data_IF_445324492292
#
_entry.id   IF_445324492292
#
_cell.length_a   1.000
_cell.length_b   1.000
_cell.length_c   1.000
_cell.angle_alpha   90.00
_cell.angle_beta   90.00
_cell.angle_gamma   90.00
#
_symmetry.space_group_name_H-M   'P 1'
#
loop_
_entity.id
_entity.type
_entity.pdbx_description
1 polymer ?
#
# COMPACT_ATOMS: atom_id res chain seq x y z
N UNK A 1 -4.17 -10.57 -12.46
CA UNK A 1 -2.91 -9.81 -12.39
C UNK A 1 -1.71 -9.99 -13.35
N UNK A 2 -2.04 -8.89 -14.27
CA UNK A 2 -0.08 -8.93 -15.35
C UNK A 2 0.02 -7.59 -15.31
N UNK A 3 0.90 -7.67 -13.95
CA UNK A 3 1.74 -6.69 -14.77
C UNK A 3 2.99 -7.08 -13.92
N UNK A 4 3.83 -7.29 -14.87
CA UNK A 4 5.27 -7.53 -14.73
C UNK A 4 6.27 -6.96 -13.40
N UNK A 5 5.59 -5.46 -13.84
CA UNK A 5 6.67 -4.76 -12.50
C UNK A 5 6.37 -5.07 -11.04
N UNK A 6 5.02 -4.96 -10.91
CA UNK A 6 4.43 -5.17 -9.76
C UNK A 6 4.74 -6.50 -9.23
N UNK A 7 5.96 -8.20 -9.61
CA UNK A 7 5.52 -9.25 -9.28
C UNK A 7 4.36 -9.65 -9.96
N UNK A 8 3.17 -9.89 -10.46
CA UNK A 8 2.00 -10.49 -10.66
C UNK A 8 2.25 -11.39 -11.10
N UNK A 9 1.55 -12.77 -10.51
CA UNK A 9 1.25 -13.67 -10.93
C UNK A 9 0.44 -13.84 -12.21
N UNK A 10 0.87 -14.44 -13.28
CA UNK A 10 -0.34 -14.75 -14.34
C UNK A 10 -0.97 -16.35 -14.43
N UNK A 11 -2.07 -15.96 -14.61
CA UNK A 11 -3.01 -16.89 -14.22
C UNK A 11 -3.98 -17.18 -13.03
N UNK A 12 -3.58 -15.92 -12.15
CA UNK A 12 -4.14 -15.99 -11.05
C UNK A 12 -5.15 -14.87 -10.62
N UNK A 13 -6.52 -15.49 -10.15
CA UNK A 13 -7.52 -14.20 -9.65
C UNK A 13 -7.29 -13.63 -8.59
N UNK A 14 -7.96 -12.29 -8.04
CA UNK A 14 -7.85 -12.25 -6.23
C UNK A 14 -8.42 -12.66 -5.77
N UNK A 15 -9.28 -13.63 -6.36
CA UNK A 15 -9.83 -15.49 -5.22
C UNK A 15 -8.79 -16.12 -4.99
N UNK A 16 -8.10 -16.30 -6.00
CA UNK A 16 -7.23 -17.33 -5.58
C UNK A 16 -6.15 -17.06 -4.52
N UNK A 17 -5.77 -15.45 -5.14
CA UNK A 17 -4.82 -14.98 -3.92
C UNK A 17 -5.55 -15.00 -2.82
N UNK A 18 -6.76 -14.44 -2.43
CA UNK A 18 -7.66 -14.53 -1.33
C UNK A 18 -7.81 -15.48 -0.53
N UNK A 19 -7.90 -17.06 -1.29
CA UNK A 19 -8.31 -18.36 -0.73
C UNK A 19 -6.80 -18.64 0.18
N UNK A 20 -5.66 -18.30 -0.39
CA UNK A 20 -4.22 -18.75 0.18
C UNK A 20 -3.91 -17.27 1.47
N UNK A 21 -4.64 -16.40 1.32
CA UNK A 21 -3.59 -15.53 2.43
C UNK A 21 -4.74 -15.83 3.68
N UNK A 22 -6.35 -15.71 3.34
CA UNK A 22 -6.68 -15.53 4.66
C UNK A 22 -6.73 -16.72 5.35
N UNK A 23 -6.34 -18.16 5.29
CA UNK A 23 -5.86 -18.99 6.14
C UNK A 23 -4.65 -19.25 6.44
N UNK A 24 -3.57 -18.49 5.81
CA UNK A 24 -2.24 -18.49 6.52
C UNK A 24 -2.58 -17.63 7.69
N UNK A 25 -1.54 -18.27 8.70
CA UNK A 25 -0.45 -17.31 10.08
C UNK A 25 -0.17 -16.05 9.27
N UNK A 26 -0.84 -15.05 10.02
CA UNK A 26 -0.14 -13.44 9.57
C UNK A 26 1.06 -13.59 9.79
N UNK A 27 2.37 -12.36 9.61
CA UNK A 27 3.70 -12.74 9.63
C UNK A 27 4.37 -14.16 10.22
N UNK A 28 4.11 -15.29 9.25
CA UNK A 28 4.38 -16.53 9.92
C UNK A 28 5.88 -16.93 9.40
N UNK A 29 6.61 -15.15 8.58
CA UNK A 29 8.40 -15.88 8.91
C UNK A 29 8.61 -14.28 9.56
N UNK A 30 8.35 -13.69 9.87
CA UNK A 30 8.58 -12.59 10.65
C UNK A 30 8.58 -12.42 11.88
N UNK A 31 9.74 -11.91 13.07
CA UNK A 31 9.71 -11.74 14.16
C UNK A 31 8.78 -10.95 14.89
N UNK A 32 7.57 -11.41 15.84
CA UNK A 32 7.24 -10.06 16.05
C UNK A 32 7.35 -10.12 18.05
N UNK A 33 7.67 -8.55 17.98
CA UNK A 33 8.09 -8.45 19.42
C UNK A 33 6.96 -8.37 20.31
N UNK A 34 6.53 -8.94 21.57
CA UNK A 34 5.92 -9.25 22.37
C UNK A 34 5.44 -7.85 22.92
N UNK A 35 6.06 -6.93 23.42
CA UNK A 35 5.82 -5.62 23.69
C UNK A 35 5.70 -4.68 22.40
N UNK A 36 5.02 -5.20 21.33
CA UNK A 36 4.37 -4.25 19.86
C UNK A 36 3.87 -3.35 20.81
N UNK A 37 3.13 -2.46 20.67
CA UNK A 37 1.91 -2.08 20.90
C UNK A 37 0.60 -2.13 20.24
N UNK A 38 0.57 -2.54 18.93
CA UNK A 38 -0.20 -3.39 18.32
C UNK A 38 -0.39 -4.60 17.81
N UNK A 39 0.48 -5.27 17.67
CA UNK A 39 0.62 -6.70 17.87
C UNK A 39 1.04 -7.68 18.40
N UNK A 40 1.94 -7.12 19.42
CA UNK A 40 2.74 -7.53 20.51
C UNK A 40 1.33 -8.72 21.16
N UNK A 41 0.39 -8.81 21.12
CA UNK A 41 -0.92 -8.92 21.96
C UNK A 41 -1.34 -10.70 21.64
N UNK A 42 -0.96 -10.75 20.15
CA UNK A 42 -0.65 -11.76 19.06
C UNK A 42 0.34 -12.33 19.02
N UNK A 43 1.60 -11.62 19.23
CA UNK A 43 2.33 -12.92 18.85
C UNK A 43 2.50 -14.30 19.44
N UNK A 44 3.32 -14.59 18.25
CA UNK A 44 3.25 -15.99 18.59
C UNK A 44 4.36 -16.43 19.87
N UNK A 45 4.21 -17.05 21.01
CA UNK A 45 4.68 -17.12 21.73
C UNK A 45 6.23 -18.20 21.76
N UNK A 46 6.44 -18.78 20.74
CA UNK A 46 7.31 -19.73 20.17
C UNK A 46 7.72 -19.51 19.20
N UNK A 47 7.36 -19.29 18.00
CA UNK A 47 7.57 -19.04 16.28
C UNK A 47 8.15 -17.87 15.95
N UNK A 48 8.24 -17.12 14.90
CA UNK A 48 7.79 -16.30 14.17
C UNK A 48 6.46 -15.87 13.81
N UNK A 49 5.94 -15.07 13.34
CA UNK A 49 4.42 -14.49 13.62
C UNK A 49 3.23 -14.00 14.53
N UNK A 50 1.96 -14.37 13.95
CA UNK A 50 0.66 -13.97 14.96
C UNK A 50 0.51 -15.57 15.51
N UNK A 51 -0.77 -15.34 16.28
CA UNK A 51 -1.63 -16.64 16.83
C UNK A 51 -2.60 -16.54 15.48
N UNK A 52 -3.12 -15.33 14.93
CA UNK A 52 -3.95 -15.67 14.31
C UNK A 52 -3.58 -15.45 12.64
N UNK A 53 -4.65 -15.80 11.60
CA UNK A 53 -4.52 -16.12 10.51
C UNK A 53 -4.65 -14.24 9.97
N UNK A 54 -4.92 -14.26 8.95
CA UNK A 54 -5.01 -12.56 8.05
C UNK A 54 -6.87 -12.60 8.11
N UNK A 55 -7.48 -13.72 7.60
CA UNK A 55 -8.91 -13.94 7.91
C UNK A 55 -9.01 -13.55 9.08
N UNK A 56 -8.93 -13.50 9.85
CA UNK A 56 -9.20 -13.67 11.58
C UNK A 56 -8.99 -12.13 11.81
N UNK A 57 -7.33 -12.15 11.24
CA UNK A 57 -7.40 -10.23 11.59
C UNK A 57 -8.38 -9.06 10.52
N UNK A 58 -8.61 -9.64 9.57
CA UNK A 58 -9.70 -8.65 8.61
C UNK A 58 -10.96 -8.81 9.63
N UNK A 59 -11.64 -10.00 10.02
CA UNK A 59 -12.63 -10.04 11.03
C UNK A 59 -12.66 -9.37 11.99
N UNK A 60 -11.43 -8.54 12.74
CA UNK A 60 -11.32 -8.52 13.53
C UNK A 60 -11.43 -6.51 13.67
N UNK A 61 -10.95 -6.08 12.55
CA UNK A 61 -10.57 -4.88 12.08
C UNK A 61 -11.82 -4.25 11.13
N UNK A 62 -12.54 -5.16 10.74
CA UNK A 62 -13.82 -4.41 10.21
C UNK A 62 -14.85 -5.13 10.74
N UNK A 63 -16.19 -4.03 10.44
CA UNK A 63 -17.54 -4.30 11.25
C UNK A 63 -17.73 -5.30 10.72
N UNK A 64 -18.75 -6.77 11.31
CA UNK A 64 -19.29 -8.00 11.18
C UNK A 64 -19.93 -7.63 9.60
N UNK A 65 -21.22 -6.44 9.81
CA UNK A 65 -22.10 -6.41 8.18
C UNK A 65 -21.36 -6.30 7.26
N UNK A 66 -19.86 -5.78 7.16
CA UNK A 66 -19.01 -6.27 5.72
C UNK A 66 -18.51 -7.60 4.95
N UNK A 67 -18.52 -8.48 6.43
CA UNK A 67 -17.48 -9.79 6.29
C UNK A 67 -18.86 -10.87 6.23
N UNK A 68 -20.03 -10.54 7.12
CA UNK A 68 -20.50 -11.42 7.49
C UNK A 68 -21.89 -11.84 6.78
N UNK A 69 -21.71 -12.36 5.23
CA UNK A 69 -22.77 -12.91 4.58
C UNK A 69 -23.16 -14.25 4.13
N UNK A 70 -24.23 -14.89 4.05
CA UNK A 70 -24.15 -16.24 3.54
C UNK A 70 -24.30 -15.82 2.22
N UNK A 71 -24.51 -14.69 1.40
CA UNK A 71 -24.44 -14.78 0.14
C UNK A 71 -23.11 -15.12 -0.61
N UNK A 72 -22.60 -15.72 -1.68
CA UNK A 72 -22.12 -16.21 -2.75
C UNK A 72 -22.33 -15.41 -3.79
N UNK A 73 -21.07 -15.36 -4.95
CA UNK A 73 -20.99 -14.91 -6.18
C UNK A 73 -21.75 -15.74 -7.30
N UNK A 74 -21.68 -15.47 -8.65
CA UNK A 74 -22.59 -15.74 -9.28
C UNK A 74 -21.75 -17.36 -9.99
N UNK A 75 -20.40 -17.42 -9.08
CA UNK A 75 -19.17 -18.28 -8.89
C UNK A 75 -19.39 -19.18 -7.98
N UNK A 76 -20.48 -19.28 -7.39
CA UNK A 76 -20.33 -20.32 -5.74
C UNK A 76 -19.25 -19.48 -4.73
N UNK A 77 -18.71 -18.48 -5.08
CA UNK A 77 -17.32 -18.19 -3.94
C UNK A 77 -18.25 -17.39 -2.69
N UNK A 78 -17.71 -17.93 -1.67
CA UNK A 78 -18.19 -16.54 -0.26
C UNK A 78 -17.67 -15.22 -0.90
N UNK A 79 -19.14 -14.28 0.10
CA UNK A 79 -18.59 -13.08 -0.62
C UNK A 79 -17.35 -12.64 0.19
N UNK A 80 -16.98 -13.14 1.60
CA UNK A 80 -15.63 -12.87 2.04
C UNK A 80 -14.40 -13.20 1.29
N UNK A 81 -14.36 -14.64 0.84
CA UNK A 81 -13.32 -14.50 0.24
C UNK A 81 -12.92 -13.94 -1.08
N UNK A 82 -14.58 -13.28 -1.91
CA UNK A 82 -14.21 -12.62 -3.06
C UNK A 82 -13.93 -11.68 -2.96
N UNK A 83 -14.16 -10.72 -1.60
CA UNK A 83 -13.76 -9.22 -1.23
C UNK A 83 -12.41 -9.09 -0.38
N UNK A 84 -11.75 -10.21 -0.17
CA UNK A 84 -10.82 -10.65 0.81
C UNK A 84 -9.31 -9.04 0.30
N UNK A 85 -9.60 -8.66 -0.56
CA UNK A 85 -8.54 -8.16 -1.71
C UNK A 85 -8.89 -7.21 -1.80
N UNK A 86 -10.18 -6.17 -1.23
CA UNK A 86 -10.96 -5.41 -0.92
C UNK A 86 -10.53 -4.83 0.50
N UNK A 87 -10.94 -5.96 1.26
CA UNK A 87 -10.14 -5.61 2.61
C UNK A 87 -8.97 -5.00 2.87
N UNK A 88 -8.21 -6.19 2.32
CA UNK A 88 -6.68 -5.77 1.96
C UNK A 88 -6.22 -4.57 1.96
N UNK A 89 -6.52 -4.20 0.65
CA UNK A 89 -6.12 -2.34 0.42
C UNK A 89 -6.73 -1.60 0.73
N UNK A 90 -8.05 -1.77 1.88
CA UNK A 90 -8.37 -1.08 2.92
C UNK A 90 -7.46 -0.61 4.37
N UNK A 91 -7.28 -1.90 4.07
CA UNK A 91 -6.66 -2.06 5.78
C UNK A 91 -5.51 -1.41 5.98
N UNK A 92 -4.16 -1.39 4.30
CA UNK A 92 -3.13 -0.77 4.09
C UNK A 92 -2.86 0.63 3.93
N UNK A 93 -4.27 0.73 2.85
CA UNK A 93 -4.77 2.40 2.68
C UNK A 93 -5.18 2.73 4.07
N UNK A 94 -5.50 2.63 4.83
CA UNK A 94 -5.93 3.01 6.41
C UNK A 94 -4.60 3.60 7.15
N UNK A 95 -3.86 2.39 7.01
CA UNK A 95 -2.76 2.17 7.76
C UNK A 95 -2.28 3.42 7.01
N UNK A 96 -1.76 3.53 6.03
CA UNK A 96 -0.65 4.63 4.73
C UNK A 96 -1.12 5.85 5.55
N UNK A 97 -2.55 6.26 5.39
CA UNK A 97 -3.23 7.18 5.84
C UNK A 97 -2.70 8.23 6.93
N UNK A 98 -2.12 7.39 8.17
CA UNK A 98 -1.43 7.69 9.53
C UNK A 98 0.12 7.58 9.06
N UNK A 99 0.34 7.69 8.36
CA UNK A 99 1.71 8.08 8.03
C UNK A 99 1.97 9.67 7.23
N UNK A 100 1.95 10.16 7.82
CA UNK A 100 2.04 11.94 8.08
C UNK A 100 3.80 12.09 7.88
N UNK A 101 4.20 12.31 6.76
CA UNK A 101 5.38 12.95 7.10
C UNK A 101 5.88 14.13 6.61
N UNK A 102 5.87 15.61 7.60
CA UNK A 102 5.01 16.56 7.64
C UNK A 102 6.82 17.44 8.02
N UNK A 103 7.28 16.72 9.01
CA UNK A 103 8.57 17.58 9.40
C UNK A 103 10.02 17.04 9.11
N UNK A 104 10.38 16.23 7.90
CA UNK A 104 11.52 15.95 7.22
C UNK A 104 12.34 16.62 6.81
N UNK A 105 14.04 17.04 6.93
CA UNK A 105 15.02 18.06 6.39
C UNK A 105 13.86 18.75 5.67
N UNK A 106 13.92 18.10 4.51
CA UNK A 106 13.43 19.03 3.10
C UNK A 106 12.29 19.81 3.30
N UNK A 107 10.90 19.19 4.27
CA UNK A 107 9.92 20.61 4.29
C UNK A 107 10.27 21.62 5.63
N UNK A 108 11.60 21.58 5.96
CA UNK A 108 12.17 22.43 6.90
C UNK A 108 12.50 23.61 6.17
N UNK A 109 13.78 22.71 5.10
CA UNK A 109 14.70 23.51 4.11
C UNK A 109 12.83 24.23 2.96
N UNK A 110 11.77 23.88 2.94
CA UNK A 110 11.16 24.19 1.81
C UNK A 110 10.34 25.34 2.80
N UNK A 111 10.32 25.39 3.83
CA UNK A 111 9.67 26.20 4.83
C UNK A 111 10.64 26.98 5.20
N UNK A 112 11.84 27.55 4.54
CA UNK A 112 12.51 28.53 4.92
C UNK A 112 14.24 28.12 5.86
N UNK A 113 13.97 26.92 6.12
CA UNK A 113 15.36 26.45 7.08
C UNK A 113 16.19 26.37 6.31
N UNK A 114 16.73 27.42 5.61
CA UNK A 114 18.65 27.13 4.87
C UNK A 114 19.17 25.84 6.05
N UNK A 115 19.65 26.04 6.86
CA UNK A 115 20.62 24.85 7.49
C UNK A 115 19.93 23.48 7.87
N UNK A 116 18.61 22.98 7.04
CA UNK A 116 17.99 21.73 7.61
C UNK A 116 18.57 21.22 6.06
N UNK A 117 18.96 21.10 5.60
CA UNK A 117 19.83 20.08 4.25
C UNK A 117 21.28 20.74 4.31
N UNK A 118 22.25 19.32 3.95
CA UNK A 118 23.51 20.01 4.09
C UNK A 118 23.61 20.65 2.67
N UNK A 119 25.21 20.89 2.38
CA UNK A 119 25.34 21.25 1.35
C UNK A 119 25.49 20.44 -0.08
N UNK A 120 25.81 18.85 0.62
CA UNK A 120 25.89 17.84 -0.78
C UNK A 120 24.32 17.73 -0.87
N UNK A 121 23.30 17.64 0.32
CA UNK A 121 21.94 17.06 -0.19
C UNK A 121 21.43 18.64 -1.03
N UNK A 122 21.51 19.57 -0.83
CA UNK A 122 21.39 20.65 -1.52
C UNK A 122 21.52 20.23 -3.20
N UNK A 123 22.99 20.00 -3.31
CA UNK A 123 23.28 19.49 -4.32
C UNK A 123 22.59 18.75 -5.19
N UNK A 124 22.21 17.70 -4.37
CA UNK A 124 21.40 16.21 -4.79
C UNK A 124 19.92 16.99 -5.14
N UNK A 125 19.34 17.95 -4.59
CA UNK A 125 18.01 18.56 -4.48
C UNK A 125 18.21 19.32 -6.04
N UNK A 126 19.49 20.03 -6.09
CA UNK A 126 19.64 20.48 -7.71
C UNK A 126 19.31 20.12 -8.73
N UNK A 127 20.38 18.41 -8.53
CA UNK A 127 20.20 17.37 -9.36
C UNK A 127 19.09 16.94 -9.74
N UNK A 128 17.73 16.81 -8.38
CA UNK A 128 16.89 15.96 -8.39
C UNK A 128 15.63 17.16 -9.42
N UNK A 129 15.92 18.25 -9.22
CA UNK A 129 14.96 18.94 -9.58
C UNK A 129 15.16 19.65 -11.17
N UNK A 130 16.48 19.61 -11.56
CA UNK A 130 17.48 20.00 -12.77
C UNK A 130 17.87 19.02 -14.14
N UNK A 131 19.31 18.92 -13.80
CA UNK A 131 19.22 17.73 -15.20
C UNK A 131 18.83 16.64 -14.88
N UNK A 132 19.01 15.84 -13.94
CA UNK A 132 18.60 14.54 -13.79
C UNK A 132 17.39 14.37 -14.04
N UNK A 133 16.70 15.09 -13.89
CA UNK A 133 15.26 15.04 -14.63
C UNK A 133 13.89 14.00 -13.83
N UNK A 134 14.47 13.88 -12.38
CA UNK A 134 13.78 13.11 -11.75
C UNK A 134 12.96 13.73 -11.36
N UNK A 135 12.57 15.11 -10.95
CA UNK A 135 11.09 15.97 -10.58
C UNK A 135 9.92 15.64 -11.54
N UNK A 136 10.58 15.15 -12.89
CA UNK A 136 9.29 14.85 -13.85
C UNK A 136 8.50 13.96 -14.04
N UNK A 137 9.04 12.93 -12.83
CA UNK A 137 8.06 12.15 -12.76
C UNK A 137 7.90 12.08 -11.12
N UNK A 138 8.66 12.43 -10.57
CA UNK A 138 8.57 12.76 -9.04
C UNK A 138 8.37 13.88 -8.29
N UNK A 139 7.48 14.73 -8.72
CA UNK A 139 7.16 16.51 -8.99
C UNK A 139 5.93 16.26 -6.91
N UNK A 140 6.16 17.43 -6.97
CA UNK A 140 4.91 18.12 -6.16
C UNK A 140 5.78 17.58 -4.73
N UNK A 141 4.42 17.63 -3.35
CA UNK A 141 5.22 18.01 -2.55
C UNK A 141 5.67 16.77 -1.67
N UNK A 142 4.76 15.50 -1.83
CA UNK A 142 5.27 14.21 -1.40
C UNK A 142 6.08 13.09 -2.48
N UNK A 143 6.69 13.97 -3.46
CA UNK A 143 7.79 13.63 -4.31
C UNK A 143 6.60 12.20 -5.47
N UNK A 144 5.76 12.62 -5.69
CA UNK A 144 4.96 11.27 -6.42
C UNK A 144 3.80 12.01 -7.28
N UNK A 145 3.50 11.64 -8.31
CA UNK A 145 2.79 11.90 -9.35
C UNK A 145 1.36 11.07 -9.40
N UNK A 146 1.56 10.05 -8.31
CA UNK A 146 -0.25 9.45 -7.89
C UNK A 146 -0.69 10.19 -6.66
N UNK A 147 0.02 10.99 -5.74
CA UNK A 147 -1.16 11.87 -5.11
C UNK A 147 -2.15 12.87 -5.79
N UNK A 148 -2.79 12.85 -5.11
CA UNK A 148 -3.99 13.28 -5.55
C UNK A 148 -4.17 14.87 -4.97
N UNK A 149 -3.77 15.96 -6.08
CA UNK A 149 -3.99 17.34 -5.83
C UNK A 149 -5.00 18.13 -6.13
N UNK A 150 -5.24 18.95 -4.61
CA UNK A 150 -7.43 19.37 -5.03
C UNK A 150 -7.42 20.05 -6.04
N UNK A 151 -8.00 19.45 -6.79
CA UNK A 151 -8.85 20.21 -8.33
C UNK A 151 -8.46 19.67 -9.44
N UNK A 152 -7.16 18.59 -9.45
CA UNK A 152 -6.84 17.63 -10.32
C UNK A 152 -7.19 16.27 -9.97
N UNK A 153 -7.60 16.08 -10.82
CA UNK A 153 -7.93 14.28 -11.14
C UNK A 153 -6.36 13.49 -10.74
N UNK A 154 -6.65 12.56 -9.77
CA UNK A 154 -4.79 12.08 -9.43
C UNK A 154 -4.56 11.19 -10.74
N UNK A 155 -3.18 11.07 -10.67
CA UNK A 155 -2.71 10.13 -11.94
C UNK A 155 -3.50 8.73 -11.83
N UNK A 156 -3.90 8.29 -10.02
CA UNK A 156 -4.55 6.75 -10.19
C UNK A 156 -5.85 7.17 -10.89
N UNK A 157 -6.37 8.06 -11.08
CA UNK A 157 -7.73 7.93 -11.81
C UNK A 157 -7.90 8.10 -13.41
N UNK A 158 -6.60 8.43 -13.49
CA UNK A 158 -5.98 8.12 -14.93
C UNK A 158 -5.28 6.97 -15.28
N UNK A 159 -5.13 5.85 -14.58
CA UNK A 159 -4.53 4.28 -15.10
C UNK A 159 -5.71 3.60 -15.63
N UNK A 160 -5.29 3.60 -16.83
CA UNK A 160 -6.37 2.34 -17.41
C UNK A 160 -6.38 1.06 -16.52
N UNK A 161 -7.70 0.62 -16.59
CA UNK A 161 -7.46 -0.63 -15.61
C UNK A 161 -6.56 -1.17 -16.64
N UNK A 162 -5.61 -2.47 -15.69
CA UNK A 162 -4.84 -3.36 -15.97
C UNK A 162 -5.21 -4.15 -16.94
N UNK A 163 -6.86 -4.48 -17.26
CA UNK A 163 -7.51 -5.44 -18.30
C UNK A 163 -7.53 -4.83 -19.61
N UNK A 164 -7.39 -3.44 -19.80
CA UNK A 164 -7.72 -2.57 -20.59
C UNK A 164 -6.10 -2.19 -21.88
N UNK A 165 -5.01 -2.21 -21.03
CA UNK A 165 -3.60 -1.53 -21.55
C UNK A 165 -2.26 -2.79 -21.06
N UNK A 166 -2.27 -3.09 -21.67
CA UNK A 166 -0.73 -4.09 -21.26
C UNK A 166 0.27 -3.50 -20.65
N UNK A 167 0.14 -2.32 -21.44
CA UNK A 167 1.39 -1.57 -21.07
C UNK A 167 1.53 -0.15 -20.93
N UNK A 168 0.26 0.37 -20.13
CA UNK A 168 0.18 1.76 -20.04
C UNK A 168 -0.30 2.07 -19.05
N UNK A 169 0.78 2.58 -17.87
CA UNK A 169 0.81 3.23 -16.59
C UNK A 169 1.42 4.49 -17.22
N UNK A 170 -0.10 5.26 -17.25
CA UNK A 170 0.13 6.03 -18.16
C UNK A 170 0.67 7.40 -16.93
N UNK A 171 2.17 7.40 -17.00
CA UNK A 171 2.55 8.42 -16.01
C UNK A 171 2.41 8.38 -14.70
N UNK A 172 1.88 7.13 -14.32
CA UNK A 172 1.56 7.26 -12.62
C UNK A 172 2.55 5.84 -12.10
N UNK A 173 3.91 6.43 -11.41
CA UNK A 173 4.84 5.83 -10.63
C UNK A 173 4.25 5.18 -9.42
N UNK A 174 4.18 4.41 -8.74
CA UNK A 174 3.57 3.69 -7.77
C UNK A 174 4.62 3.26 -6.89
N UNK A 175 4.98 3.72 -5.70
CA UNK A 175 6.07 3.34 -4.64
C UNK A 175 5.63 2.68 -3.64
#
# INVERSE_FOLDING_TARGET
LLNPTEMSCAGRTFADVARKLERRRALAFQAVHPEDSVLGRYAHPAAPGLTLTYGELVKRAFHPRLWRSPQRTPAGLPLFEANFSLFWGLAIQLYESTLVSDDAPFDRYASGDDAALTAEQRAGLALFAGRARCAFCHGGPVFTAAAPEPGRTSAIDRMPMAEAVPALYDRGFYN
#
